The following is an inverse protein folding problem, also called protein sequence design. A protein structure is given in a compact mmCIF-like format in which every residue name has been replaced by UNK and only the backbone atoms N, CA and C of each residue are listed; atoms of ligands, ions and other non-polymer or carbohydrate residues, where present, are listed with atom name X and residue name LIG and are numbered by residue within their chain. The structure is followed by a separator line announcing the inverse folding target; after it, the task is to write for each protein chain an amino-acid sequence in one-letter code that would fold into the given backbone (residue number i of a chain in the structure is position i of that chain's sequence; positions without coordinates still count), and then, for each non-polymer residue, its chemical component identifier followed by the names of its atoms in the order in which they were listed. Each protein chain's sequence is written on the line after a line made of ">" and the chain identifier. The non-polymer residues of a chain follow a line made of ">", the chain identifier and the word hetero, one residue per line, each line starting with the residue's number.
data_IF_491735822761
#
_entry.id   IF_491735822761
#
_cell.length_a   1.000
_cell.length_b   1.000
_cell.length_c   1.000
_cell.angle_alpha   90.00
_cell.angle_beta   90.00
_cell.angle_gamma   90.00
#
_symmetry.space_group_name_H-M   'P 1'
#
loop_
_entity.id
_entity.type
_entity.pdbx_description
1 polymer ?
#
# COMPACT_ATOMS: atom_id res chain seq x y z
N UNK A 1 -0.98 9.66 16.10
CA UNK A 1 -1.17 10.63 17.54
C UNK A 1 -2.22 12.26 17.34
N UNK A 2 -2.56 13.22 15.87
CA UNK A 2 -2.99 13.73 15.15
C UNK A 2 -4.74 13.80 15.28
N UNK A 3 -5.06 12.86 15.22
CA UNK A 3 -6.44 12.10 15.29
C UNK A 3 -7.11 11.94 16.93
N UNK A 4 -6.33 11.90 17.69
CA UNK A 4 -7.23 11.51 19.37
C UNK A 4 -6.89 13.42 19.70
N UNK A 5 -6.19 14.24 19.40
CA UNK A 5 -6.13 15.62 19.93
C UNK A 5 -7.05 16.68 18.89
N UNK A 6 -6.80 16.11 17.69
CA UNK A 6 -8.52 16.63 16.87
C UNK A 6 -9.47 16.55 17.63
N UNK A 7 -9.86 14.90 18.01
CA UNK A 7 -10.66 14.70 18.55
C UNK A 7 -11.10 15.54 19.70
N UNK A 8 -10.26 15.16 21.15
CA UNK A 8 -10.11 16.35 21.78
C UNK A 8 -10.31 17.63 22.21
N UNK A 9 -9.83 18.36 20.81
CA UNK A 9 -10.16 19.61 20.31
C UNK A 9 -11.21 19.71 20.18
N UNK A 10 -12.25 18.85 19.34
CA UNK A 10 -13.49 18.85 19.11
C UNK A 10 -14.80 18.49 20.00
N UNK A 11 -14.10 17.56 21.08
CA UNK A 11 -14.99 17.95 22.70
C UNK A 11 -15.26 18.96 23.27
N UNK A 12 -13.64 19.16 23.39
CA UNK A 12 -13.72 20.96 24.35
C UNK A 12 -14.28 22.04 23.42
N UNK A 13 -14.04 22.11 22.70
CA UNK A 13 -14.72 23.38 21.36
C UNK A 13 -16.04 23.24 21.16
N UNK A 14 -16.97 21.63 21.50
CA UNK A 14 -18.19 21.74 21.68
C UNK A 14 -18.54 22.49 22.93
N UNK A 15 -18.04 22.03 24.23
CA UNK A 15 -18.09 21.85 25.20
C UNK A 15 -18.39 23.60 25.58
N UNK A 16 -17.25 24.00 24.71
CA UNK A 16 -17.47 25.58 25.36
C UNK A 16 -18.38 26.34 24.88
N UNK A 17 -19.15 26.14 23.30
CA UNK A 17 -20.33 26.32 22.71
C UNK A 17 -21.78 26.48 23.62
N UNK A 18 -21.46 25.16 24.35
CA UNK A 18 -22.99 24.89 25.41
C UNK A 18 -22.65 25.16 26.89
N UNK A 19 -21.74 25.50 27.12
CA UNK A 19 -21.66 26.28 28.71
C UNK A 19 -21.59 27.56 28.62
N UNK A 20 -22.50 28.28 30.08
CA UNK A 20 -22.54 29.30 30.25
C UNK A 20 -21.83 30.07 31.45
N UNK A 21 -21.02 28.71 32.55
CA UNK A 21 -20.37 29.37 33.47
C UNK A 21 -19.27 29.83 33.01
N UNK A 22 -18.93 31.16 33.25
CA UNK A 22 -17.64 32.15 33.10
C UNK A 22 -15.98 31.46 33.97
N UNK A 23 -16.47 30.79 34.60
CA UNK A 23 -14.71 30.00 35.42
C UNK A 23 -15.03 29.14 34.62
N UNK A 24 -15.58 27.91 34.32
CA UNK A 24 -15.71 26.19 33.37
C UNK A 24 -15.46 27.27 31.37
N UNK A 25 -15.80 28.28 30.60
CA UNK A 25 -15.14 28.54 29.97
C UNK A 25 -13.91 29.30 29.90
N UNK A 26 -13.25 30.17 30.88
CA UNK A 26 -12.12 30.06 31.11
C UNK A 26 -11.01 28.55 31.38
N UNK A 27 -11.47 27.36 32.12
CA UNK A 27 -10.63 26.51 32.26
C UNK A 27 -10.35 25.28 31.00
N UNK A 28 -12.18 25.26 29.87
CA UNK A 28 -11.92 24.64 28.45
C UNK A 28 -10.61 25.69 28.07
N UNK A 29 -11.02 26.98 27.45
CA UNK A 29 -9.90 27.81 27.28
C UNK A 29 -8.68 27.68 27.52
N UNK A 30 -8.28 27.35 28.52
CA UNK A 30 -6.69 27.12 28.72
C UNK A 30 -6.23 25.67 28.75
N UNK A 31 -7.78 24.97 28.31
CA UNK A 31 -7.24 23.14 28.37
C UNK A 31 -6.36 23.48 26.67
N UNK A 32 -7.83 24.28 25.86
CA UNK A 32 -7.55 24.04 24.31
C UNK A 32 -6.03 24.79 24.09
N UNK A 33 -5.87 26.11 25.30
CA UNK A 33 -4.43 26.60 24.56
C UNK A 33 -3.55 25.13 25.07
N UNK A 34 -2.97 24.50 26.75
CA UNK A 34 -2.26 23.97 26.83
C UNK A 34 -2.38 22.55 25.72
N UNK A 35 -3.33 22.26 24.93
CA UNK A 35 -2.92 21.51 24.03
C UNK A 35 -2.60 21.54 22.43
N UNK A 36 -2.31 22.97 22.21
CA UNK A 36 -2.19 23.72 21.18
C UNK A 36 -0.23 23.75 21.10
N UNK A 37 -0.11 24.05 22.70
CA UNK A 37 1.24 24.05 23.17
C UNK A 37 1.81 22.83 23.12
N UNK A 38 1.33 21.99 23.68
CA UNK A 38 1.23 20.19 23.36
C UNK A 38 2.03 19.81 22.16
N UNK A 39 1.04 20.30 21.17
CA UNK A 39 0.74 19.97 20.00
C UNK A 39 1.84 20.69 18.89
N UNK A 40 2.59 21.87 19.28
CA UNK A 40 3.75 22.78 19.16
C UNK A 40 4.55 22.24 19.51
N UNK A 41 4.64 21.63 20.59
CA UNK A 41 5.69 20.88 21.14
C UNK A 41 6.65 19.41 20.73
N UNK A 42 5.51 18.51 20.35
CA UNK A 42 5.32 17.80 19.61
C UNK A 42 6.07 17.52 18.70
N UNK A 43 5.63 18.89 17.40
CA UNK A 43 5.97 19.30 15.95
C UNK A 43 7.19 19.38 16.08
N UNK A 44 7.40 20.43 17.21
CA UNK A 44 9.25 21.13 17.15
C UNK A 44 10.02 19.38 17.53
N UNK A 45 9.72 17.97 18.04
CA UNK A 45 10.25 17.54 18.22
C UNK A 45 10.17 16.37 17.66
N UNK A 46 9.41 16.47 16.09
CA UNK A 46 8.17 15.22 15.70
C UNK A 46 9.54 14.14 15.17
N UNK A 47 11.07 14.82 14.28
CA UNK A 47 11.95 13.98 14.21
C UNK A 47 12.45 13.59 14.83
N UNK A 48 12.79 13.54 16.31
CA UNK A 48 13.46 12.79 17.39
C UNK A 48 12.56 12.32 17.46
N UNK A 49 11.62 12.01 17.99
CA UNK A 49 10.61 11.47 18.21
C UNK A 49 10.14 9.99 17.37
N UNK A 50 10.33 9.98 15.92
CA UNK A 50 10.25 9.48 15.00
C UNK A 50 11.70 8.50 14.58
N UNK A 51 12.70 9.41 15.22
CA UNK A 51 14.11 8.23 15.09
C UNK A 51 14.17 7.64 16.12
N UNK A 52 13.89 7.86 17.29
CA UNK A 52 13.57 7.31 18.53
C UNK A 52 12.88 5.95 18.55
N UNK A 53 11.64 5.89 17.93
CA UNK A 53 11.04 5.17 17.97
C UNK A 53 11.42 3.82 16.74
N UNK A 54 11.65 4.29 15.45
CA UNK A 54 12.39 3.50 14.59
C UNK A 54 13.32 2.85 15.60
N UNK A 55 14.02 3.16 16.06
CA UNK A 55 15.38 2.76 16.61
C UNK A 55 15.03 1.64 17.65
N UNK A 56 14.07 2.44 18.74
CA UNK A 56 13.65 0.93 19.46
C UNK A 56 13.17 0.12 19.35
N UNK A 57 12.27 0.20 18.60
CA UNK A 57 11.35 -0.77 17.44
C UNK A 57 12.48 -1.83 16.53
N UNK A 58 13.03 -1.46 16.00
CA UNK A 58 14.66 -1.64 15.53
C UNK A 58 15.34 -2.96 16.39
N UNK A 59 15.54 -2.45 17.74
CA UNK A 59 16.46 -3.05 18.09
C UNK A 59 15.67 -4.52 19.17
N UNK A 60 14.19 -3.68 19.40
CA UNK A 60 13.41 -5.10 20.27
C UNK A 60 12.89 -5.86 19.30
N UNK A 61 13.10 -5.68 17.85
CA UNK A 61 13.35 -6.59 16.36
C UNK A 61 14.64 -7.60 15.66
N UNK A 62 15.75 -7.49 16.75
CA UNK A 62 16.71 -7.86 16.55
C UNK A 62 17.44 -7.67 15.78
N UNK A 63 16.74 -6.09 14.89
CA UNK A 63 17.48 -5.67 14.13
C UNK A 63 18.99 -4.56 14.39
N UNK A 64 19.64 -4.62 14.11
CA UNK A 64 20.85 -3.54 14.25
C UNK A 64 20.25 -2.23 13.15
N UNK A 65 20.43 -0.66 13.74
CA UNK A 65 20.04 0.10 13.18
C UNK A 65 21.61 0.71 12.34
N UNK A 66 21.55 0.76 10.93
CA UNK A 66 22.59 0.76 10.20
C UNK A 66 22.94 2.57 9.58
N UNK A 67 21.55 2.95 9.54
CA UNK A 67 21.69 4.54 9.20
C UNK A 67 20.64 5.38 10.22
N UNK A 68 20.20 4.93 11.05
CA UNK A 68 19.62 5.37 12.24
C UNK A 68 20.85 6.02 13.52
N UNK A 69 20.45 7.28 13.85
CA UNK A 69 21.18 7.36 15.35
C UNK A 69 21.44 6.83 16.04
N UNK A 70 22.40 6.55 17.26
CA UNK A 70 22.10 5.56 18.17
C UNK A 70 22.01 6.08 19.04
N UNK A 71 21.16 5.35 20.06
CA UNK A 71 20.45 5.94 21.24
C UNK A 71 20.88 6.63 21.70
N UNK A 72 20.78 7.36 22.56
CA UNK A 72 21.46 8.59 23.81
C UNK A 72 22.76 9.16 22.90
N UNK A 73 22.66 9.23 21.46
CA UNK A 73 23.55 10.51 21.03
C UNK A 73 23.18 12.00 21.10
N UNK A 74 24.17 12.71 21.66
CA UNK A 74 24.27 13.95 21.89
C UNK A 74 23.76 14.68 20.63
N UNK A 75 22.66 15.38 20.78
CA UNK A 75 21.41 15.74 19.47
C UNK A 75 21.86 16.87 19.04
N UNK A 76 22.52 16.68 17.94
CA UNK A 76 22.33 17.42 16.50
C UNK A 76 21.23 17.61 16.34
N UNK A 77 20.48 18.96 16.11
CA UNK A 77 18.81 19.04 15.54
C UNK A 77 19.08 18.54 14.24
N UNK A 78 18.17 17.38 14.26
CA UNK A 78 17.93 16.83 12.93
C UNK A 78 16.54 17.32 12.50
N UNK A 79 16.76 17.43 10.73
CA UNK A 79 15.56 18.25 10.58
C UNK A 79 14.56 17.11 10.41
N UNK A 80 13.27 17.50 10.18
CA UNK A 80 12.51 16.55 9.39
C UNK A 80 12.58 15.79 8.24
N UNK A 81 13.27 16.36 7.37
CA UNK A 81 13.49 15.84 5.92
C UNK A 81 14.78 14.80 5.85
N UNK A 82 15.44 15.11 7.14
CA UNK A 82 16.79 14.49 7.10
C UNK A 82 16.83 13.40 7.69
N UNK A 83 15.66 13.84 9.01
CA UNK A 83 14.66 12.37 9.79
C UNK A 83 14.21 11.23 8.96
N UNK A 84 13.42 11.92 8.34
CA UNK A 84 12.03 11.25 7.24
C UNK A 84 13.55 9.70 6.05
N UNK A 85 14.30 10.89 5.83
CA UNK A 85 15.49 10.48 4.81
C UNK A 85 16.15 9.20 5.18
N UNK A 86 16.78 9.34 6.91
CA UNK A 86 17.12 8.54 7.43
C UNK A 86 16.19 7.52 7.43
N UNK A 87 15.25 7.49 7.73
CA UNK A 87 14.10 5.92 8.48
C UNK A 87 13.97 5.40 7.16
N UNK A 88 13.48 6.23 5.45
CA UNK A 88 13.47 5.41 4.80
C UNK A 88 14.70 4.60 3.91
N UNK A 89 15.80 5.17 4.58
CA UNK A 89 17.16 4.88 4.21
C UNK A 89 17.26 3.21 4.90
N UNK A 90 16.91 3.51 6.21
CA UNK A 90 16.90 1.67 6.98
C UNK A 90 15.75 1.46 6.73
N UNK A 91 14.38 2.11 6.74
CA UNK A 91 13.84 0.58 5.71
C UNK A 91 14.64 -0.03 4.59
N UNK A 92 14.81 0.83 3.46
CA UNK A 92 15.36 -0.01 2.51
C UNK A 92 16.45 -1.16 3.06
N UNK A 93 17.26 -0.91 3.81
CA UNK A 93 18.11 -1.81 4.51
C UNK A 93 17.59 -3.58 5.14
N UNK A 94 16.06 -3.17 5.87
CA UNK A 94 15.72 -4.00 6.44
C UNK A 94 14.78 -5.21 5.48
N UNK A 95 14.81 -4.22 4.00
CA UNK A 95 13.86 -4.52 3.31
C UNK A 95 14.98 -5.59 1.80
N UNK A 96 15.62 -5.19 1.80
CA UNK A 96 17.03 -5.64 1.17
C UNK A 96 17.17 -7.29 1.97
N UNK A 97 17.34 -6.79 3.60
CA UNK A 97 18.24 -8.54 4.00
C UNK A 97 16.51 -9.03 4.65
N UNK A 98 15.36 -9.09 3.59
CA UNK A 98 14.08 -9.85 3.48
C UNK A 98 13.47 -9.53 4.95
N UNK A 99 13.91 -8.79 5.77
CA UNK A 99 12.99 -8.58 7.02
C UNK A 99 11.66 -8.00 7.11
N UNK A 100 10.68 -8.91 5.82
CA UNK A 100 9.58 -8.01 5.91
C UNK A 100 8.59 -7.76 7.13
N UNK A 101 8.51 -8.44 8.45
CA UNK A 101 7.83 -7.85 9.49
C UNK A 101 8.56 -6.90 10.01
N UNK A 102 9.69 -6.66 10.04
CA UNK A 102 10.65 -5.42 10.52
C UNK A 102 10.33 -3.96 9.46
N UNK A 103 10.25 -4.25 8.30
CA UNK A 103 10.16 -3.43 7.25
C UNK A 103 8.81 -2.96 7.45
N UNK A 104 7.77 -3.65 7.70
CA UNK A 104 6.48 -3.40 7.60
C UNK A 104 6.14 -2.25 8.74
N UNK A 105 6.35 -2.91 10.32
CA UNK A 105 6.11 -2.53 11.08
C UNK A 105 6.87 -0.97 10.95
N UNK A 106 8.18 -0.85 10.24
CA UNK A 106 8.90 0.31 10.18
C UNK A 106 8.30 1.65 9.53
N UNK A 107 7.94 1.04 8.75
CA UNK A 107 6.89 1.75 7.71
C UNK A 107 5.65 2.27 8.39
N UNK A 108 4.65 1.46 8.92
CA UNK A 108 3.70 2.12 9.86
C UNK A 108 4.03 3.01 10.85
N UNK A 109 5.31 3.03 11.83
CA UNK A 109 5.79 4.23 12.35
C UNK A 109 5.90 5.22 11.49
N UNK A 110 6.53 5.14 10.51
CA UNK A 110 6.53 6.51 9.71
C UNK A 110 5.43 6.82 9.06
N UNK A 111 4.64 6.11 8.90
CA UNK A 111 2.90 6.74 8.24
C UNK A 111 2.61 7.57 9.89
N UNK A 112 2.93 6.89 10.65
CA UNK A 112 1.95 7.67 12.20
C UNK A 112 2.64 9.36 12.45
N UNK A 113 4.29 9.33 11.57
CA UNK A 113 4.50 10.82 11.52
C UNK A 113 4.33 11.62 10.26
N UNK A 114 4.18 10.77 9.38
CA UNK A 114 4.28 11.66 7.97
C UNK A 114 3.62 10.72 6.77
N UNK A 115 2.12 10.98 6.76
CA UNK A 115 0.80 10.79 6.25
C UNK A 115 1.36 10.54 4.92
N UNK A 116 1.92 11.21 4.57
CA UNK A 116 2.28 11.02 2.67
C UNK A 116 3.63 10.66 2.62
N UNK A 117 4.88 9.19 1.77
CA UNK A 117 6.02 9.34 1.70
C UNK A 117 6.08 8.57 0.26
N UNK A 118 5.69 8.97 -0.73
CA UNK A 118 5.66 7.89 -2.00
C UNK A 118 6.80 6.74 -2.11
N UNK A 119 8.25 7.02 -1.45
CA UNK A 119 9.59 5.57 -1.06
C UNK A 119 8.84 4.86 -0.26
N UNK A 120 8.18 5.41 0.81
CA UNK A 120 7.88 4.61 1.71
C UNK A 120 6.33 3.65 1.55
N UNK A 121 5.73 3.73 0.67
CA UNK A 121 4.77 2.85 -0.08
C UNK A 121 4.90 2.49 -0.75
N UNK A 122 6.36 2.53 -1.91
CA UNK A 122 7.10 1.87 -2.85
C UNK A 122 7.49 0.65 -2.24
N UNK A 123 8.52 0.96 -0.98
CA UNK A 123 9.06 0.26 -0.18
C UNK A 123 7.56 -0.94 1.09
N UNK A 124 6.79 -0.58 0.80
CA UNK A 124 5.71 -1.42 1.41
C UNK A 124 5.29 -2.27 0.41
N UNK A 125 5.14 -1.71 -0.86
CA UNK A 125 4.51 -2.50 -1.67
C UNK A 125 5.46 -3.96 -2.34
N UNK A 126 6.91 -3.43 -1.98
CA UNK A 126 7.70 -4.12 -2.20
C UNK A 126 7.87 -5.39 -1.45
N UNK A 127 8.09 -4.88 -0.03
CA UNK A 127 7.98 -5.82 0.85
C UNK A 127 6.50 -7.00 1.02
N UNK A 128 5.66 -6.31 0.48
CA UNK A 128 4.23 -7.21 0.70
C UNK A 128 4.59 -8.62 -0.72
N UNK A 129 4.79 -7.87 -1.65
CA UNK A 129 4.96 -8.49 -3.12
C UNK A 129 6.17 -9.61 -2.71
N UNK A 130 7.28 -9.36 -2.16
CA UNK A 130 8.33 -10.59 -1.20
C UNK A 130 7.57 -11.50 -0.27
N UNK A 131 6.68 -10.66 0.11
CA UNK A 131 5.83 -12.23 0.83
C UNK A 131 4.63 -12.52 0.28
N UNK A 132 4.41 -12.71 -1.02
CA UNK A 132 3.23 -12.89 -1.72
C UNK A 132 1.80 -12.49 -1.58
N UNK A 133 2.22 -11.04 -0.67
CA UNK A 133 0.79 -10.35 -0.40
C UNK A 133 -0.04 -9.45 -1.56
N UNK A 134 0.27 -9.66 -2.94
CA UNK A 134 -0.51 -8.98 -3.88
C UNK A 134 -1.46 -8.31 -3.62
N UNK A 135 -2.52 -8.70 -3.21
CA UNK A 135 -3.88 -7.66 -2.87
C UNK A 135 -3.33 -6.08 -2.17
N UNK A 136 -2.74 -6.46 -1.04
CA UNK A 136 -1.90 -5.19 0.03
C UNK A 136 -0.63 -4.73 -0.47
N UNK A 137 -0.24 -5.21 -1.88
CA UNK A 137 0.76 -4.47 -2.31
C UNK A 137 0.06 -3.67 -3.33
N UNK A 138 -1.02 -4.50 -4.24
CA UNK A 138 -1.68 -3.28 -5.07
C UNK A 138 -2.33 -1.67 -4.55
N UNK A 139 -3.28 -2.19 -3.18
CA UNK A 139 -3.71 -1.48 -2.33
C UNK A 139 -3.01 -0.18 -1.24
N UNK A 140 -1.69 -0.78 -1.28
CA UNK A 140 -0.32 0.26 -1.14
C UNK A 140 0.17 1.13 -2.14
N UNK A 141 0.07 0.76 -3.70
CA UNK A 141 0.44 1.05 -4.25
C UNK A 141 -0.55 2.18 -4.96
N UNK A 142 -2.07 1.83 -5.08
CA UNK A 142 -3.35 2.83 -5.31
C UNK A 142 -2.83 3.80 -4.87
N UNK A 143 -2.63 5.13 -3.96
CA UNK A 143 -2.33 6.37 -3.80
C UNK A 143 -1.25 7.00 -4.94
N UNK A 144 -0.42 6.11 -5.17
CA UNK A 144 0.88 6.53 -6.27
C UNK A 144 0.15 6.51 -7.35
N UNK A 145 -0.68 5.37 -8.14
CA UNK A 145 -1.08 5.51 -9.13
C UNK A 145 -1.91 6.73 -9.66
N UNK A 146 -3.10 7.02 -8.70
CA UNK A 146 -4.01 7.92 -8.46
C UNK A 146 -3.57 9.78 -8.84
N UNK A 147 -1.81 9.56 -8.37
CA UNK A 147 -1.21 10.70 -8.40
C UNK A 147 -0.59 10.78 -10.59
N UNK A 148 -0.94 12.18 -11.15
CA UNK A 148 -0.10 12.99 -12.31
C UNK A 148 1.32 12.42 -12.91
N UNK A 149 1.95 12.10 -12.29
CA UNK A 149 3.34 11.64 -12.01
C UNK A 149 4.21 9.97 -11.17
N UNK A 150 3.11 9.36 -11.70
CA UNK A 150 3.26 7.76 -11.40
C UNK A 150 4.84 7.55 -11.60
N UNK A 151 5.70 7.42 -10.72
CA UNK A 151 6.96 7.13 -11.24
C UNK A 151 7.35 5.41 -11.39
N UNK A 152 8.48 5.12 -12.21
CA UNK A 152 8.50 4.45 -13.47
C UNK A 152 8.47 3.13 -12.13
N UNK A 153 9.13 3.33 -11.15
CA UNK A 153 9.49 2.35 -10.36
C UNK A 153 7.94 2.28 -9.51
N UNK A 154 6.72 2.86 -9.49
CA UNK A 154 5.57 2.34 -9.18
C UNK A 154 5.01 1.78 -9.97
N UNK A 155 5.36 1.68 -11.49
CA UNK A 155 4.71 1.26 -12.11
C UNK A 155 5.52 -0.14 -12.50
N UNK A 156 6.57 -0.31 -12.24
CA UNK A 156 7.29 -1.66 -12.39
C UNK A 156 6.69 -2.32 -10.79
N UNK A 157 6.23 -2.21 -9.78
CA UNK A 157 5.90 -2.54 -8.94
C UNK A 157 4.36 -2.65 -9.21
N UNK A 158 3.70 -2.41 -9.82
CA UNK A 158 2.51 -2.71 -10.69
C UNK A 158 2.50 -3.92 -11.69
N UNK A 159 3.55 -3.75 -12.09
CA UNK A 159 3.31 -4.83 -13.68
C UNK A 159 3.99 -5.98 -12.77
N UNK A 160 4.55 -6.21 -11.46
CA UNK A 160 5.07 -7.39 -10.97
C UNK A 160 3.81 -7.88 -10.25
N UNK A 161 3.15 -6.82 -9.18
CA UNK A 161 1.92 -7.19 -9.04
C UNK A 161 1.01 -7.76 -9.79
N UNK A 162 0.45 -7.58 -11.40
CA UNK A 162 0.31 -7.57 -12.13
C UNK A 162 0.30 -9.43 -12.81
N UNK A 163 1.92 -9.72 -12.49
CA UNK A 163 2.33 -10.97 -12.60
C UNK A 163 2.15 -12.01 -11.60
N UNK A 164 2.11 -11.12 -10.55
CA UNK A 164 1.43 -12.19 -9.34
C UNK A 164 0.11 -12.96 -9.29
N UNK A 165 -0.72 -11.61 -10.20
CA UNK A 165 -1.92 -12.29 -10.46
C UNK A 165 -2.17 -13.48 -11.49
N UNK A 166 -1.19 -13.18 -12.21
CA UNK A 166 -1.16 -14.35 -13.77
C UNK A 166 -0.68 -15.38 -13.15
N UNK A 167 0.30 -15.41 -12.62
CA UNK A 167 0.66 -16.60 -11.86
C UNK A 167 0.21 -17.63 -10.93
N UNK A 168 -0.95 -17.10 -10.17
CA UNK A 168 -1.49 -17.07 -9.39
C UNK A 168 -2.93 -17.68 -9.99
N UNK A 169 -3.21 -17.39 -11.25
CA UNK A 169 -4.45 -17.99 -12.24
C UNK A 169 -3.72 -19.17 -12.91
N UNK A 170 -2.33 -18.95 -13.09
CA UNK A 170 -2.08 -19.81 -14.25
C UNK A 170 -1.93 -21.60 -12.73
N UNK A 171 -1.74 -21.60 -11.86
CA UNK A 171 -1.55 -22.33 -10.76
C UNK A 171 -2.79 -22.91 -10.79
N UNK A 172 -4.01 -21.86 -10.34
CA UNK A 172 -5.01 -21.99 -10.57
C UNK A 172 -5.73 -23.43 -11.59
N UNK A 173 -5.28 -23.15 -12.91
CA UNK A 173 -5.82 -23.79 -14.00
C UNK A 173 -4.75 -25.34 -13.81
N UNK A 174 -4.03 -25.51 -12.58
CA UNK A 174 -3.56 -26.75 -12.43
C UNK A 174 -4.75 -27.42 -11.52
N UNK A 175 -5.69 -26.73 -10.81
CA UNK A 175 -6.33 -27.49 -9.58
C UNK A 175 -7.42 -26.76 -10.22
N UNK A 176 -7.74 -26.66 -11.39
CA UNK A 176 -9.67 -26.20 -11.60
C UNK A 176 -9.89 -25.68 -12.90
N UNK A 177 -10.65 -25.84 -13.31
CA UNK A 177 -11.22 -25.24 -14.99
C UNK A 177 -10.52 -23.84 -15.17
N UNK A 178 -10.14 -24.23 -16.43
CA UNK A 178 -9.58 -22.89 -17.31
C UNK A 178 -10.67 -21.88 -17.49
N UNK A 179 -11.95 -22.14 -17.22
CA UNK A 179 -12.52 -20.87 -16.66
C UNK A 179 -12.94 -20.03 -15.76
N UNK A 180 -12.46 -21.52 -14.38
CA UNK A 180 -12.52 -20.76 -13.08
C UNK A 180 -11.19 -19.92 -12.81
N UNK A 181 -9.77 -20.16 -13.93
CA UNK A 181 -8.85 -19.30 -13.53
C UNK A 181 -8.65 -18.05 -14.22
N UNK A 182 -9.53 -17.95 -15.68
CA UNK A 182 -9.58 -17.10 -16.12
C UNK A 182 -10.59 -16.05 -16.08
N UNK A 183 -11.59 -16.36 -15.09
CA UNK A 183 -12.67 -15.74 -13.99
C UNK A 183 -11.94 -15.35 -13.26
N UNK A 184 -11.08 -16.27 -12.33
CA UNK A 184 -10.27 -15.45 -11.10
C UNK A 184 -9.39 -14.50 -11.67
N UNK A 185 -8.56 -14.60 -12.38
CA UNK A 185 -7.63 -13.75 -13.42
C UNK A 185 -8.13 -11.94 -14.00
N UNK A 186 -9.50 -12.25 -14.48
CA UNK A 186 -10.24 -10.95 -14.86
C UNK A 186 -10.60 -10.48 -13.25
N UNK A 187 -11.22 -10.79 -12.59
CA UNK A 187 -11.99 -10.17 -11.38
C UNK A 187 -11.18 -9.64 -10.40
N UNK A 188 -9.95 -10.39 -10.04
CA UNK A 188 -8.66 -9.97 -9.30
C UNK A 188 -8.27 -8.80 -9.86
N UNK A 189 -8.00 -8.29 -11.19
CA UNK A 189 -7.66 -7.06 -11.87
C UNK A 189 -8.98 -6.28 -11.75
N UNK A 190 -10.14 -6.70 -11.58
CA UNK A 190 -10.87 -5.31 -12.03
C UNK A 190 -11.76 -5.15 -10.38
N UNK A 191 -11.40 -6.27 -9.37
CA UNK A 191 -11.79 -5.87 -8.22
C UNK A 191 -10.53 -5.04 -7.60
N UNK A 192 -9.25 -4.43 -7.85
CA UNK A 192 -8.57 -3.38 -7.89
C UNK A 192 -8.27 -2.01 -8.95
N UNK A 193 -9.25 -1.81 -9.87
CA UNK A 193 -9.53 -0.47 -10.41
C UNK A 193 -8.13 -1.18 -11.73
N UNK A 194 -7.80 -1.94 -11.74
CA UNK A 194 -6.81 -2.19 -13.10
C UNK A 194 -7.49 -3.09 -14.29
N UNK A 195 -6.90 -2.41 -15.44
CA UNK A 195 -7.28 -3.23 -16.99
C UNK A 195 -6.96 -4.56 -17.02
N UNK A 196 -7.95 -5.92 -16.74
CA UNK A 196 -7.02 -7.08 -17.37
C UNK A 196 -6.45 -7.10 -18.86
N UNK A 197 -5.03 -7.43 -19.04
CA UNK A 197 -4.70 -7.30 -20.34
C UNK A 197 -4.26 -9.17 -20.92
N UNK A 198 -4.42 -9.12 -22.07
CA UNK A 198 -4.39 -10.24 -22.75
C UNK A 198 -2.73 -10.88 -22.45
N UNK A 199 -2.04 -11.74 -22.08
CA UNK A 199 -0.72 -11.91 -22.31
C UNK A 199 -0.72 -13.74 -22.62
N UNK A 200 0.68 -14.15 -23.39
CA UNK A 200 0.97 -15.54 -23.16
C UNK A 200 0.79 -16.67 -22.03
N UNK A 201 0.32 -16.08 -21.16
CA UNK A 201 0.35 -17.07 -19.95
C UNK A 201 -1.37 -16.98 -19.68
N UNK A 202 -1.69 -16.10 -19.95
CA UNK A 202 -3.73 -16.58 -20.31
C UNK A 202 -3.94 -17.43 -21.45
N UNK A 203 -2.92 -16.77 -22.48
CA UNK A 203 -3.26 -17.43 -23.61
C UNK A 203 -3.19 -19.27 -23.46
N UNK A 204 -2.25 -19.37 -22.65
CA UNK A 204 -1.88 -21.33 -22.39
C UNK A 204 -2.91 -21.31 -21.37
N UNK A 205 -3.42 -20.65 -20.53
CA UNK A 205 -4.78 -21.40 -19.55
C UNK A 205 -5.88 -21.66 -20.91
N UNK A 206 -6.32 -20.30 -21.83
CA UNK A 206 -7.68 -20.90 -22.72
C UNK A 206 -7.70 -21.99 -23.61
N UNK A 207 -5.60 -22.39 -23.93
CA UNK A 207 -5.49 -23.25 -24.78
C UNK A 207 -5.93 -24.84 -24.73
N UNK A 208 -5.85 -24.49 -23.05
CA UNK A 208 -6.86 -26.19 -22.46
C UNK A 208 -8.28 -26.35 -22.20
N UNK A 209 -8.89 -25.31 -22.08
CA UNK A 209 -10.36 -25.24 -22.60
C UNK A 209 -10.72 -25.48 -24.10
N UNK A 210 -10.00 -24.85 -25.13
CA UNK A 210 -10.26 -25.65 -26.16
C UNK A 210 -10.12 -26.94 -26.82
N UNK A 211 -11.31 -27.46 -26.96
CA UNK A 211 -11.03 -29.19 -27.56
C UNK A 211 -10.16 -29.06 -28.90
N UNK A 212 -9.56 -29.91 -28.27
CA UNK A 212 -8.35 -30.12 -29.80
C UNK A 212 -9.31 -30.56 -30.79
N UNK A 213 -9.13 -30.18 -31.98
CA UNK A 213 -9.63 -30.83 -33.52
C UNK A 213 -9.41 -29.60 -34.26
N UNK A 214 -9.50 -28.23 -34.16
CA UNK A 214 -9.26 -26.80 -35.43
C UNK A 214 -7.46 -26.90 -35.02
N UNK A 215 -6.83 -27.26 -35.47
CA UNK A 215 -5.64 -27.04 -35.76
C UNK A 215 -5.08 -26.03 -36.79
N UNK A 216 -5.31 -24.58 -36.40
CA UNK A 216 -5.12 -23.82 -37.22
C UNK A 216 -4.02 -23.63 -37.59
N UNK A 217 -3.58 -23.74 -38.64
CA UNK A 217 -1.34 -24.43 -38.70
C UNK A 217 -0.92 -22.56 -38.74
N UNK A 218 -1.82 -21.75 -38.82
CA UNK A 218 -1.06 -20.51 -38.42
C UNK A 218 -1.32 -19.93 -36.91
N UNK A 219 -0.22 -19.52 -36.63
CA UNK A 219 -0.10 -19.44 -34.85
C UNK A 219 -0.49 -18.12 -34.43
N UNK A 220 -0.73 -16.62 -35.71
CA UNK A 220 -1.15 -15.66 -35.60
C UNK A 220 -2.59 -15.55 -35.33
N UNK A 221 -3.31 -16.18 -36.71
CA UNK A 221 -4.94 -16.56 -36.61
C UNK A 221 -5.19 -17.47 -34.81
N UNK A 222 -3.91 -18.37 -34.53
CA UNK A 222 -4.04 -18.72 -33.20
C UNK A 222 -4.71 -18.09 -31.91
N UNK A 223 -3.40 -17.07 -31.73
CA UNK A 223 -3.12 -16.01 -31.00
C UNK A 223 -4.83 -15.20 -31.15
N UNK A 224 -5.00 -14.77 -32.15
CA UNK A 224 -5.87 -13.82 -32.59
C UNK A 224 -7.24 -14.33 -31.70
N UNK A 225 -7.32 -15.82 -32.02
CA UNK A 225 -8.65 -16.43 -31.33
C UNK A 225 -8.78 -16.24 -29.80
N UNK A 226 -7.58 -16.83 -29.08
CA UNK A 226 -7.54 -16.66 -27.72
C UNK A 226 -7.67 -15.12 -27.57
N UNK A 227 -6.82 -14.39 -27.85
CA UNK A 227 -7.34 -12.45 -27.72
C UNK A 227 -8.90 -12.45 -28.27
N UNK A 228 -9.55 -12.56 -28.67
CA UNK A 228 -10.53 -12.75 -29.08
C UNK A 228 -11.83 -13.33 -27.87
N UNK A 229 -11.82 -14.62 -27.79
CA UNK A 229 -12.17 -15.64 -26.33
C UNK A 229 -11.88 -14.81 -24.73
N UNK A 230 -10.48 -14.13 -24.81
CA UNK A 230 -10.43 -13.57 -23.53
C UNK A 230 -10.82 -12.30 -23.81
N UNK A 231 -11.39 -11.57 -24.40
CA UNK A 231 -12.02 -10.13 -24.77
C UNK A 231 -13.51 -10.47 -24.23
N UNK A 232 -14.33 -12.04 -24.92
CA UNK A 232 -15.73 -12.32 -24.81
C UNK A 232 -15.96 -12.34 -23.15
N UNK A 233 -14.87 -13.55 -22.54
CA UNK A 233 -14.53 -13.20 -20.70
C UNK A 233 -14.55 -12.38 -20.42
N UNK A 234 -13.74 -11.17 -20.49
CA UNK A 234 -13.69 -9.88 -19.70
C UNK A 234 -15.09 -9.25 -20.12
N UNK A 235 -15.90 -9.47 -21.23
CA UNK A 235 -17.80 -8.24 -21.70
C UNK A 235 -18.09 -8.78 -20.67
N UNK A 236 -18.13 -10.25 -20.46
CA UNK A 236 -19.54 -11.12 -19.28
C UNK A 236 -19.40 -10.56 -18.02
N UNK A 237 -18.13 -10.65 -17.22
CA UNK A 237 -17.54 -9.99 -16.02
C UNK A 237 -18.00 -8.77 -15.50
N UNK A 238 -17.45 -7.90 -17.05
CA UNK A 238 -17.74 -6.74 -16.89
C UNK A 238 -19.60 -6.32 -16.77
N UNK A 239 -20.40 -6.91 -17.80
CA UNK A 239 -21.96 -6.91 -17.99
C UNK A 239 -22.46 -7.12 -16.50
N UNK A 240 -21.88 -8.60 -16.13
CA UNK A 240 -22.45 -9.26 -14.94
C UNK A 240 -22.17 -7.90 -13.54
N UNK A 241 -21.31 -7.11 -13.37
CA UNK A 241 -21.04 -6.44 -12.17
C UNK A 241 -21.64 -5.62 -12.40
N UNK A 242 -22.17 -4.74 -13.85
CA UNK A 242 -23.08 -3.90 -14.18
C UNK A 242 -24.65 -3.78 -13.33
N UNK A 243 -24.89 -5.18 -13.70
CA UNK A 243 -26.32 -5.40 -13.07
C UNK A 243 -26.28 -6.04 -11.84
N UNK A 244 -25.26 -6.10 -11.09
CA UNK A 244 -25.26 -6.10 -9.78
C UNK A 244 -25.46 -4.59 -9.01
N UNK A 245 -24.77 -4.09 -9.74
CA UNK A 245 -25.11 -1.86 -9.58
C UNK A 245 -26.03 -1.60 -9.82
N UNK A 246 -27.04 -1.88 -10.71
CA UNK A 246 -28.20 -1.65 -10.97
C UNK A 246 -28.95 -1.61 -10.34
#
# INVERSE_FOLDING_TARGET
>A
MSGNLQDAKAILNNLLKNENTPKLKRGIQKSLQDLDAEQKQYSKNRSRHLLLRCSNYALANNWKPQHLPKPGAKKAKISDPKAKKLTIEEIKSIVDAGKSKVALGMIDILFEFYNHAPQALQLKAKTLLDSNQIDSAIEALQPLLTSQKSSDATKALLKLARNGITEKAKQLSEQQTADEAISFFINKHLQHGIAPEFNDQIGSILSKSSNEDTAIGDRELRQQELQLQFNSALIDHLEARLKKTA
#
